data_IF_645200343820
#
_entry.id   IF_645200343820
#
_cell.length_a   1.000
_cell.length_b   1.000
_cell.length_c   1.000
_cell.angle_alpha   90.00
_cell.angle_beta   90.00
_cell.angle_gamma   90.00
#
_symmetry.space_group_name_H-M   'P 1'
#
loop_
_entity.id
_entity.type
_entity.pdbx_description
1 polymer ?
#
# COMPACT_ATOMS: atom_id res chain seq x y z
N UNK A 1 -76.22 9.86 -4.10
CA UNK A 1 -74.59 9.48 -5.10
C UNK A 1 -73.77 10.90 -4.77
N UNK A 2 -72.61 10.74 -3.59
CA UNK A 2 -71.32 10.93 -3.20
C UNK A 2 -70.48 10.44 -2.16
N UNK A 3 -69.58 10.19 -2.89
CA UNK A 3 -68.29 9.46 -2.16
C UNK A 3 -67.95 8.14 -2.91
N UNK A 4 -66.70 9.08 -3.64
CA UNK A 4 -65.94 7.81 -4.49
C UNK A 4 -64.89 9.19 -5.47
N UNK A 5 -64.57 9.87 -5.35
CA UNK A 5 -63.37 10.69 -5.62
C UNK A 5 -61.96 11.21 -4.69
N UNK A 6 -62.04 10.92 -3.93
CA UNK A 6 -60.88 11.39 -3.04
C UNK A 6 -59.88 10.32 -2.93
N UNK A 7 -59.90 9.21 -3.51
CA UNK A 7 -58.96 8.20 -2.81
C UNK A 7 -58.08 7.53 -3.69
N UNK A 8 -57.90 8.26 -4.69
CA UNK A 8 -56.93 8.30 -5.94
C UNK A 8 -55.45 8.83 -5.69
N UNK A 9 -55.64 9.70 -5.13
CA UNK A 9 -54.85 11.37 -5.17
C UNK A 9 -53.39 10.70 -4.50
N UNK A 10 -53.89 10.02 -3.00
CA UNK A 10 -52.94 9.83 -2.69
C UNK A 10 -52.09 8.82 -2.42
N UNK A 11 -52.80 7.42 -3.40
CA UNK A 11 -52.06 6.00 -4.12
C UNK A 11 -50.87 6.59 -5.08
N UNK A 12 -51.32 7.97 -5.76
CA UNK A 12 -50.17 8.19 -6.56
C UNK A 12 -49.10 9.19 -6.18
N UNK A 13 -49.23 10.00 -5.20
CA UNK A 13 -48.42 10.47 -4.65
C UNK A 13 -47.43 9.25 -3.47
N UNK A 14 -48.18 8.76 -3.38
CA UNK A 14 -46.87 7.28 -2.63
C UNK A 14 -46.16 6.60 -3.43
N UNK A 15 -46.75 6.61 -4.48
CA UNK A 15 -45.93 5.79 -5.68
C UNK A 15 -44.82 6.84 -6.35
N UNK A 16 -45.22 7.96 -6.30
CA UNK A 16 -43.84 8.73 -6.67
C UNK A 16 -42.57 9.13 -5.69
N UNK A 17 -42.98 9.37 -4.37
CA UNK A 17 -42.33 9.38 -3.13
C UNK A 17 -41.86 7.79 -2.92
N UNK A 18 -41.84 7.02 -2.75
CA UNK A 18 -41.62 5.41 -3.22
C UNK A 18 -40.39 5.12 -4.06
N UNK A 19 -40.94 5.42 -5.35
CA UNK A 19 -39.87 5.53 -6.85
C UNK A 19 -38.66 6.58 -6.91
N UNK A 20 -38.79 7.64 -5.78
CA UNK A 20 -37.52 8.80 -6.15
C UNK A 20 -36.86 7.90 -4.45
N UNK A 21 -37.00 7.35 -4.00
CA UNK A 21 -35.93 6.61 -2.69
C UNK A 21 -35.38 5.84 -3.08
N UNK A 22 -35.83 4.40 -4.07
CA UNK A 22 -35.46 3.86 -4.46
C UNK A 22 -34.20 4.15 -5.64
N UNK A 23 -34.67 5.15 -6.34
CA UNK A 23 -33.81 5.76 -7.87
C UNK A 23 -32.64 6.70 -6.45
N UNK A 24 -32.47 7.62 -5.82
CA UNK A 24 -31.20 7.88 -4.73
C UNK A 24 -30.61 6.63 -4.03
N UNK A 25 -30.87 5.65 -3.52
CA UNK A 25 -30.44 4.64 -3.15
C UNK A 25 -29.60 3.82 -3.85
N UNK A 26 -30.33 3.30 -5.19
CA UNK A 26 -29.03 2.35 -6.41
C UNK A 26 -28.19 3.86 -6.78
N UNK A 27 -28.70 4.66 -6.61
CA UNK A 27 -27.70 6.09 -7.14
C UNK A 27 -26.30 6.11 -6.23
N UNK A 28 -26.96 5.82 -5.04
CA UNK A 28 -25.63 6.00 -4.14
C UNK A 28 -25.32 4.45 -3.57
N UNK A 29 -25.49 3.41 -4.09
CA UNK A 29 -24.84 2.56 -3.57
C UNK A 29 -24.06 2.02 -5.22
N UNK A 30 -24.48 2.75 -5.83
CA UNK A 30 -23.41 2.71 -7.17
C UNK A 30 -22.09 3.50 -7.11
N UNK A 31 -22.51 4.88 -6.21
CA UNK A 31 -21.69 5.88 -6.34
C UNK A 31 -20.42 5.31 -5.42
N UNK A 32 -20.67 3.80 -4.32
CA UNK A 32 -20.36 3.77 -3.13
C UNK A 32 -19.66 2.67 -3.73
N UNK A 33 -19.87 1.49 -4.34
CA UNK A 33 -19.38 0.58 -5.10
C UNK A 33 -18.35 1.27 -6.45
N UNK A 34 -18.68 2.05 -7.50
CA UNK A 34 -17.90 2.58 -8.17
C UNK A 34 -16.27 3.51 -7.59
N UNK A 35 -16.63 4.29 -6.48
CA UNK A 35 -15.50 4.47 -5.24
C UNK A 35 -14.41 3.02 -5.18
N UNK A 36 -15.92 1.85 -4.64
CA UNK A 36 -14.41 0.96 -4.02
C UNK A 36 -13.69 0.15 -5.28
N UNK A 37 -14.51 0.44 -6.38
CA UNK A 37 -13.90 -0.41 -7.92
C UNK A 37 -12.90 0.59 -8.41
N UNK A 38 -12.62 1.55 -7.93
CA UNK A 38 -11.74 2.72 -8.21
C UNK A 38 -10.84 2.74 -7.18
N UNK A 39 -10.89 2.50 -5.76
CA UNK A 39 -9.63 1.86 -4.85
C UNK A 39 -9.21 0.64 -5.15
N UNK A 40 -9.03 0.22 -6.77
CA UNK A 40 -8.25 -0.76 -7.09
C UNK A 40 -7.05 -0.32 -6.18
N UNK A 41 -6.45 -1.15 -5.23
CA UNK A 41 -5.13 -0.80 -4.61
C UNK A 41 -4.29 -0.46 -6.11
N UNK A 42 -3.40 0.66 -5.07
CA UNK A 42 -2.14 1.02 -5.76
C UNK A 42 -1.14 -0.67 -5.51
N UNK A 43 -1.23 -0.85 -6.21
CA UNK A 43 -0.41 -2.40 -6.82
C UNK A 43 0.72 -2.21 -6.79
N UNK A 44 1.28 -2.09 -5.37
CA UNK A 44 2.86 -2.20 -4.59
C UNK A 44 3.07 -3.12 -5.03
N UNK A 45 3.79 -4.27 -6.62
CA UNK A 45 4.53 -5.13 -6.75
C UNK A 45 5.57 -5.02 -5.97
N UNK A 46 6.16 -5.34 -5.13
CA UNK A 46 7.27 -5.86 -4.85
C UNK A 46 7.79 -6.96 -4.84
N UNK A 47 8.32 -6.97 -6.52
CA UNK A 47 9.22 -8.34 -7.04
C UNK A 47 10.49 -8.38 -6.55
N UNK A 48 11.27 -9.00 -5.77
CA UNK A 48 12.63 -9.08 -5.67
C UNK A 48 13.60 -9.43 -7.04
N UNK A 49 13.85 -8.68 -7.80
CA UNK A 49 14.97 -8.47 -9.21
C UNK A 49 15.78 -8.64 -8.49
N UNK A 50 16.67 -9.87 -9.21
CA UNK A 50 18.10 -10.25 -8.56
C UNK A 50 18.78 -9.49 -10.19
N UNK A 51 19.49 -8.64 -10.36
CA UNK A 51 20.88 -8.50 -11.35
C UNK A 51 22.43 -8.55 -10.31
N UNK A 52 23.18 -9.64 -10.78
CA UNK A 52 24.34 -9.87 -10.62
C UNK A 52 24.22 -10.58 -9.21
N UNK A 53 23.09 -10.97 -9.03
CA UNK A 53 23.01 -11.66 -7.33
C UNK A 53 23.15 -10.74 -6.39
N UNK A 54 22.28 -9.60 -6.30
CA UNK A 54 22.22 -8.26 -5.45
C UNK A 54 20.73 -8.32 -5.83
N UNK A 55 19.88 -8.74 -4.35
CA UNK A 55 18.58 -8.20 -4.02
C UNK A 55 18.28 -7.03 -4.32
N UNK A 56 17.48 -6.37 -5.72
CA UNK A 56 17.26 -4.90 -6.25
C UNK A 56 15.73 -4.66 -6.01
N UNK A 57 15.44 -4.06 -5.26
CA UNK A 57 14.18 -3.32 -4.90
C UNK A 57 13.21 -2.83 -6.38
N UNK A 58 12.59 -3.30 -6.54
CA UNK A 58 11.62 -2.58 -7.54
C UNK A 58 10.48 -2.48 -7.24
N UNK A 59 9.84 -1.66 -7.60
CA UNK A 59 8.27 -0.71 -6.91
C UNK A 59 7.75 -0.71 -8.48
N UNK A 60 6.21 -0.84 -8.61
CA UNK A 60 5.45 -0.27 -9.88
C UNK A 60 4.31 0.24 -9.12
N UNK A 61 4.37 1.75 -9.30
CA UNK A 61 2.89 2.55 -9.08
C UNK A 61 2.44 2.66 -10.41
N UNK A 62 0.63 3.16 -10.46
CA UNK A 62 -0.16 3.81 -11.15
C UNK A 62 0.26 5.91 -10.88
N UNK A 63 0.24 6.63 -11.88
CA UNK A 63 0.36 7.90 -11.29
C UNK A 63 -0.69 8.44 -12.23
N UNK A 64 -0.93 9.71 -12.17
CA UNK A 64 -1.52 10.26 -13.45
C UNK A 64 -0.94 11.81 -13.95
N UNK A 65 -0.70 11.56 -15.08
CA UNK A 65 -0.65 12.20 -16.15
C UNK A 65 -1.39 13.48 -16.78
N UNK A 66 -2.07 14.53 -16.58
CA UNK A 66 -3.33 15.06 -17.69
C UNK A 66 -4.22 14.32 -17.61
N UNK A 67 -4.77 14.00 -16.40
CA UNK A 67 -5.85 12.93 -15.86
C UNK A 67 -5.72 11.73 -16.55
N UNK A 68 -5.14 11.25 -17.41
CA UNK A 68 -4.38 9.72 -18.24
C UNK A 68 -3.35 8.95 -17.05
N UNK A 69 -3.95 7.61 -16.55
CA UNK A 69 -3.42 6.92 -15.74
C UNK A 69 -1.88 6.73 -16.67
N UNK A 70 -0.91 6.61 -15.81
CA UNK A 70 0.85 5.93 -16.28
C UNK A 70 0.76 5.51 -15.13
N UNK A 71 1.89 4.09 -16.15
CA UNK A 71 2.98 3.61 -15.21
C UNK A 71 4.01 3.82 -14.75
N UNK A 72 4.54 3.73 -13.34
CA UNK A 72 5.16 4.18 -13.03
C UNK A 72 6.74 2.84 -12.82
N UNK A 73 7.77 2.64 -12.78
CA UNK A 73 8.37 1.71 -12.13
C UNK A 73 9.41 2.29 -11.86
N UNK A 74 9.71 1.68 -10.41
CA UNK A 74 11.45 2.83 -9.85
C UNK A 74 11.82 1.43 -9.08
N UNK A 75 13.40 1.70 -9.66
CA UNK A 75 14.05 0.64 -9.21
C UNK A 75 15.45 0.94 -8.84
N UNK A 76 15.68 0.20 -7.73
CA UNK A 76 17.24 1.03 -6.67
C UNK A 76 18.22 0.29 -8.14
N UNK A 77 19.09 1.65 -7.43
CA UNK A 77 20.43 1.35 -8.45
C UNK A 77 21.58 1.66 -7.69
N UNK A 78 22.14 1.62 -6.51
CA UNK A 78 23.10 1.64 -5.74
C UNK A 78 22.27 3.08 -4.68
N UNK A 79 23.24 3.99 -4.45
CA UNK A 79 22.24 5.33 -4.12
C UNK A 79 21.23 5.64 -4.27
N UNK A 80 20.87 5.72 -5.82
CA UNK A 80 19.89 6.28 -6.36
C UNK A 80 19.01 4.96 -6.96
N UNK A 81 17.46 5.44 -7.34
CA UNK A 81 16.37 5.23 -7.97
C UNK A 81 16.11 5.32 -9.58
N UNK A 82 16.51 4.67 -10.46
CA UNK A 82 16.15 4.42 -11.84
C UNK A 82 14.60 4.63 -11.57
N UNK A 83 13.67 5.68 -12.58
CA UNK A 83 12.45 5.44 -12.98
C UNK A 83 11.86 5.41 -14.51
N UNK A 84 11.35 4.70 -14.35
CA UNK A 84 10.64 4.62 -15.94
C UNK A 84 9.25 4.82 -15.77
N UNK A 85 8.53 5.47 -16.65
CA UNK A 85 6.81 6.19 -17.17
C UNK A 85 6.73 4.99 -18.73
N UNK A 86 6.02 4.61 -18.10
CA UNK A 86 5.18 3.65 -19.52
C UNK A 86 6.18 2.64 -20.07
N UNK A 87 7.43 2.28 -19.38
CA UNK A 87 8.03 1.60 -19.53
C UNK A 87 9.44 1.94 -20.20
N UNK A 88 9.33 3.49 -20.67
CA UNK A 88 10.71 4.29 -20.99
C UNK A 88 11.38 5.12 -19.93
N UNK A 89 12.33 5.22 -19.66
CA UNK A 89 13.31 5.85 -18.62
C UNK A 89 13.28 7.02 -18.72
N UNK A 90 13.06 7.77 -17.78
CA UNK A 90 12.50 9.07 -17.50
C UNK A 90 13.33 10.08 -16.70
N UNK A 91 14.14 9.30 -15.90
CA UNK A 91 15.57 9.84 -14.86
C UNK A 91 15.59 9.07 -13.85
N UNK A 92 16.55 9.35 -12.87
CA UNK A 92 16.99 9.27 -11.48
C UNK A 92 16.66 9.97 -10.75
N UNK A 93 16.14 9.35 -9.45
CA UNK A 93 15.52 9.91 -8.24
C UNK A 93 16.62 9.61 -7.22
N UNK A 94 16.69 10.20 -6.36
CA UNK A 94 17.18 10.09 -5.05
C UNK A 94 17.22 10.90 -3.99
N UNK A 95 17.25 10.46 -2.17
CA UNK A 95 17.17 11.42 -1.23
C UNK A 95 18.04 12.55 -1.21
N UNK A 96 17.46 13.57 -0.97
CA UNK A 96 18.34 14.94 -0.34
C UNK A 96 18.50 14.94 0.68
N UNK A 97 19.39 14.38 1.37
CA UNK A 97 19.54 14.53 2.92
C UNK A 97 20.75 15.63 3.68
N UNK A 98 20.61 16.42 2.88
CA UNK A 98 20.41 17.79 3.73
C UNK A 98 19.17 18.72 3.79
N UNK A 99 18.10 18.47 2.84
CA UNK A 99 16.94 18.83 2.84
C UNK A 99 15.93 18.24 3.18
N UNK A 100 15.98 17.19 4.57
CA UNK A 100 14.80 16.55 5.35
C UNK A 100 14.30 14.96 4.40
N UNK A 101 15.65 14.71 3.47
CA UNK A 101 15.19 13.37 2.43
C UNK A 101 14.07 13.58 1.77
N UNK A 102 13.97 15.08 1.35
CA UNK A 102 13.17 14.97 0.23
C UNK A 102 13.53 14.31 -0.87
N UNK A 103 12.54 13.73 -1.90
CA UNK A 103 13.36 13.22 -3.17
C UNK A 103 13.28 13.75 -4.14
N UNK A 104 14.42 14.13 -4.94
CA UNK A 104 14.56 15.09 -5.90
C UNK A 104 14.92 14.29 -7.46
N UNK A 105 15.02 14.69 -8.16
CA UNK A 105 15.21 14.58 -9.34
C UNK A 105 16.20 15.64 -10.71
N UNK A 106 17.05 15.75 -11.36
CA UNK A 106 17.11 16.33 -12.06
C UNK A 106 16.41 16.43 -13.60
N UNK A 107 16.04 15.36 -14.23
CA UNK A 107 15.53 14.81 -15.56
C UNK A 107 14.19 15.64 -15.10
N UNK A 108 14.03 16.35 -16.14
CA UNK A 108 12.81 17.23 -16.37
C UNK A 108 11.39 16.62 -16.89
N UNK A 109 11.86 15.50 -17.14
CA UNK A 109 10.75 14.27 -17.62
C UNK A 109 10.04 14.05 -16.28
N UNK A 110 11.11 13.95 -15.39
CA UNK A 110 10.75 12.86 -13.90
C UNK A 110 9.82 14.67 -12.56
N UNK A 111 10.57 15.54 -13.15
CA UNK A 111 9.76 16.45 -12.65
C UNK A 111 8.62 17.08 -12.03
N UNK A 112 7.51 16.38 -12.57
CA UNK A 112 5.97 16.95 -12.16
C UNK A 112 5.20 15.56 -11.74
N UNK A 113 6.32 14.72 -11.38
CA UNK A 113 5.96 13.28 -10.76
C UNK A 113 6.65 12.86 -9.66
N UNK A 114 8.32 13.82 -9.24
CA UNK A 114 8.45 13.66 -8.19
C UNK A 114 7.86 13.19 -6.83
N UNK A 115 7.16 14.20 -6.84
CA UNK A 115 6.19 14.65 -5.39
C UNK A 115 5.57 13.02 -5.10
N UNK A 116 4.55 13.09 -6.04
CA UNK A 116 3.74 11.57 -6.37
C UNK A 116 4.77 10.16 -6.02
N UNK A 117 5.61 10.21 -7.11
CA UNK A 117 6.20 9.42 -6.49
C UNK A 117 7.32 9.38 -5.10
N UNK A 118 7.33 10.21 -4.81
CA UNK A 118 7.75 9.99 -3.09
C UNK A 118 6.91 9.82 -2.04
N UNK A 119 5.82 10.43 -2.28
CA UNK A 119 4.51 10.03 -1.36
C UNK A 119 4.71 8.76 -1.82
N UNK A 120 4.63 7.44 -2.68
CA UNK A 120 4.19 6.39 -2.64
C UNK A 120 5.55 5.69 -2.71
N UNK A 121 6.60 6.11 -2.82
CA UNK A 121 7.90 5.34 -1.99
C UNK A 121 7.80 5.14 -1.02
N UNK A 122 7.59 6.78 -0.14
CA UNK A 122 7.58 6.71 1.28
C UNK A 122 6.45 6.02 2.18
N UNK A 123 5.30 6.18 1.16
CA UNK A 123 4.20 4.73 1.76
C UNK A 123 4.88 3.24 1.39
N UNK A 124 5.81 2.97 0.43
CA UNK A 124 6.25 1.67 0.72
C UNK A 124 7.12 1.76 1.44
N UNK A 125 7.77 2.55 2.16
CA UNK A 125 9.10 2.57 3.24
C UNK A 125 8.16 2.98 4.35
N UNK A 126 6.40 3.47 4.38
CA UNK A 126 5.81 3.57 5.37
C UNK A 126 5.90 2.39 6.64
N UNK A 127 4.74 2.31 7.47
CA UNK A 127 4.51 1.05 8.17
C UNK A 127 3.49 0.29 7.28
N UNK A 128 2.84 0.45 6.42
CA UNK A 128 1.88 -0.26 5.75
C UNK A 128 2.31 -0.92 4.13
N UNK A 129 3.85 -0.69 4.45
CA UNK A 129 4.83 -1.19 3.14
C UNK A 129 5.65 -2.65 4.23
N UNK A 130 5.92 -2.23 5.05
CA UNK A 130 6.35 -3.38 6.01
C UNK A 130 6.38 -4.50 5.88
N UNK A 131 4.82 -4.87 6.42
CA UNK A 131 4.52 -6.02 6.03
C UNK A 131 4.93 -6.85 4.67
N UNK A 132 4.95 -6.04 3.67
CA UNK A 132 4.90 -6.45 2.46
C UNK A 132 6.85 -6.28 2.03
N UNK A 133 7.46 -5.93 2.71
CA UNK A 133 9.06 -5.96 2.94
C UNK A 133 9.51 -7.14 3.44
N UNK A 134 8.88 -7.09 4.70
CA UNK A 134 9.31 -8.38 5.76
C UNK A 134 8.79 -9.84 4.58
N UNK A 135 7.80 -10.00 4.01
CA UNK A 135 7.59 -10.98 3.38
C UNK A 135 8.19 -11.04 1.46
N UNK A 136 8.74 -10.19 1.50
CA UNK A 136 9.86 -9.92 0.10
C UNK A 136 11.01 -10.26 0.28
N UNK A 137 11.72 -10.16 1.84
CA UNK A 137 13.00 -10.17 1.84
C UNK A 137 13.56 -11.62 2.59
N UNK A 138 12.44 -11.73 3.31
CA UNK A 138 12.69 -13.11 4.61
C UNK A 138 11.64 -14.00 3.32
N UNK A 139 12.27 -15.24 3.07
CA UNK A 139 11.13 -16.28 2.58
C UNK A 139 10.66 -16.89 3.99
N UNK A 140 11.47 -17.17 4.93
CA UNK A 140 10.82 -17.51 6.33
C UNK A 140 9.37 -16.88 6.60
N UNK A 141 9.27 -15.67 6.24
CA UNK A 141 7.81 -15.03 6.46
C UNK A 141 6.60 -15.80 5.51
N UNK A 142 5.63 -16.35 6.55
CA UNK A 142 4.54 -16.90 5.57
C UNK A 142 3.51 -15.93 5.59
N UNK A 143 3.29 -15.22 6.55
CA UNK A 143 2.47 -14.40 6.34
C UNK A 143 2.55 -13.23 7.80
N UNK A 144 1.77 -12.07 7.96
CA UNK A 144 1.84 -11.24 8.51
C UNK A 144 0.40 -10.54 9.03
N UNK A 145 0.14 -10.34 10.02
CA UNK A 145 -1.04 -10.11 10.74
C UNK A 145 -0.76 -8.72 11.68
N UNK A 146 -0.88 -6.96 11.08
CA UNK A 146 -1.37 -5.89 12.50
C UNK A 146 -1.88 -6.13 13.66
N UNK A 147 -1.52 -6.48 14.16
CA UNK A 147 -2.80 -6.69 15.99
C UNK A 147 -3.54 -5.08 16.30
N UNK A 148 -2.25 -4.02 15.97
CA UNK A 148 -2.54 -2.85 16.93
C UNK A 148 -1.99 -1.57 15.44
N UNK A 149 -2.22 -0.67 15.96
CA UNK A 149 -1.09 0.49 15.73
C UNK A 149 0.56 0.05 15.86
N UNK A 150 0.91 -0.39 16.87
CA UNK A 150 2.20 -0.63 17.17
C UNK A 150 2.77 -2.11 17.49
N UNK A 151 1.63 -3.03 16.96
CA UNK A 151 2.13 -4.52 17.04
C UNK A 151 1.72 -5.07 15.61
N UNK A 152 2.83 -5.86 14.88
CA UNK A 152 3.19 -6.22 13.55
C UNK A 152 2.89 -7.86 14.22
N UNK A 153 2.30 -8.82 13.91
CA UNK A 153 2.75 -10.33 13.95
C UNK A 153 2.84 -10.72 12.39
N UNK A 154 4.47 -11.36 12.68
CA UNK A 154 5.27 -11.91 11.80
C UNK A 154 4.82 -13.37 11.73
N UNK A 155 4.21 -14.23 11.41
CA UNK A 155 4.74 -15.72 11.03
C UNK A 155 5.26 -16.37 10.59
N UNK A 156 6.43 -17.30 10.96
CA UNK A 156 7.36 -17.75 10.20
C UNK A 156 6.77 -19.44 10.10
N UNK A 157 7.75 -20.18 8.89
CA UNK A 157 7.57 -21.42 8.46
C UNK A 157 8.03 -22.56 9.43
N UNK A 158 7.68 -23.41 10.04
CA UNK A 158 7.84 -24.56 10.85
C UNK A 158 9.05 -24.88 11.26
N UNK A 159 9.19 -25.20 9.72
CA UNK A 159 11.06 -25.13 10.16
C UNK A 159 12.04 -24.30 10.46
N UNK A 160 12.00 -23.09 10.52
CA UNK A 160 12.93 -22.26 11.26
C UNK A 160 12.68 -21.67 12.56
N UNK A 161 14.36 -22.23 12.68
CA UNK A 161 14.44 -21.75 14.13
C UNK A 161 13.99 -20.08 14.80
N UNK A 162 13.17 -20.30 15.67
CA UNK A 162 12.75 -18.82 15.94
C UNK A 162 13.69 -18.03 16.78
N UNK A 163 14.89 -18.39 17.20
CA UNK A 163 15.85 -17.84 17.96
C UNK A 163 16.51 -17.04 17.49
N UNK A 164 17.14 -17.89 15.76
CA UNK A 164 18.73 -17.38 14.94
C UNK A 164 17.22 -16.03 14.80
N UNK A 165 16.43 -16.99 13.83
CA UNK A 165 15.65 -15.72 13.09
C UNK A 165 15.28 -14.47 13.46
N UNK A 166 14.85 -14.42 14.81
CA UNK A 166 14.06 -13.27 15.85
C UNK A 166 15.49 -12.45 15.93
N UNK A 167 16.83 -13.31 16.24
CA UNK A 167 18.07 -12.40 16.79
C UNK A 167 18.32 -11.31 15.25
N UNK A 168 18.34 -12.59 14.56
CA UNK A 168 18.70 -11.62 12.73
C UNK A 168 17.60 -10.87 12.49
N UNK A 169 16.43 -10.83 12.04
CA UNK A 169 15.72 -9.93 12.42
C UNK A 169 16.09 -8.70 13.17
N UNK A 170 16.20 -8.60 14.16
CA UNK A 170 16.49 -7.67 15.29
C UNK A 170 17.70 -6.83 14.74
N UNK A 171 18.86 -7.09 14.19
CA UNK A 171 20.00 -6.46 13.83
C UNK A 171 19.63 -6.07 12.60
N UNK A 172 19.10 -6.58 11.73
CA UNK A 172 18.67 -6.12 10.38
C UNK A 172 17.53 -5.21 10.39
N UNK A 173 16.59 -5.24 11.38
CA UNK A 173 15.04 -4.10 11.20
C UNK A 173 15.20 -3.06 10.71
N UNK A 174 16.38 -2.27 11.19
CA UNK A 174 16.65 -0.61 11.03
C UNK A 174 17.20 -0.64 9.76
N UNK A 175 17.75 -1.76 9.27
CA UNK A 175 18.46 -1.33 7.69
C UNK A 175 17.48 -1.32 6.82
N UNK A 176 15.97 -2.47 7.03
CA UNK A 176 14.51 -2.54 6.43
C UNK A 176 13.63 -1.25 5.85
N UNK A 177 13.73 -0.40 6.92
CA UNK A 177 12.81 0.58 7.65
C UNK A 177 13.17 1.44 8.64
N UNK A 178 13.18 3.02 8.19
CA UNK A 178 13.47 4.26 8.77
C UNK A 178 11.99 4.34 9.24
N UNK A 179 11.39 3.74 11.14
CA UNK A 179 10.54 4.60 11.70
C UNK A 179 11.02 5.26 12.83
N UNK A 180 10.57 6.62 12.68
CA UNK A 180 10.15 7.27 14.02
C UNK A 180 9.34 7.03 14.92
N UNK A 181 8.54 6.00 14.64
CA UNK A 181 7.30 5.59 15.57
C UNK A 181 7.84 4.14 16.24
N UNK A 182 7.18 4.06 17.51
CA UNK A 182 7.54 2.86 18.46
C UNK A 182 6.97 1.62 17.53
N UNK A 183 7.61 0.20 17.36
CA UNK A 183 6.64 -1.30 16.84
C UNK A 183 7.85 -2.12 17.28
N UNK A 184 5.95 -2.85 17.75
CA UNK A 184 6.40 -4.12 18.46
C UNK A 184 6.33 -5.55 17.20
N UNK A 185 7.49 -6.18 16.79
CA UNK A 185 7.14 -7.35 16.46
C UNK A 185 7.17 -8.57 17.04
N UNK A 186 5.89 -9.00 16.73
CA UNK A 186 5.42 -10.45 17.51
C UNK A 186 6.06 -11.44 16.14
N UNK A 187 7.01 -12.13 16.37
CA UNK A 187 7.44 -13.47 15.86
C UNK A 187 7.15 -14.88 15.86
N UNK A 188 6.68 -15.67 15.00
CA UNK A 188 5.55 -16.44 15.70
C UNK A 188 5.78 -17.92 14.81
N UNK A 189 5.35 -19.42 15.37
CA UNK A 189 5.22 -20.01 13.82
C UNK A 189 3.79 -20.15 14.20
N UNK A 190 3.16 -20.79 13.08
CA UNK A 190 1.99 -20.85 12.80
C UNK A 190 0.96 -21.66 13.75
N UNK A 191 1.55 -22.26 14.41
CA UNK A 191 0.74 -23.78 15.31
C UNK A 191 1.75 -23.46 16.49
N UNK A 192 2.22 -22.83 16.94
CA UNK A 192 2.94 -22.34 18.20
C UNK A 192 2.70 -21.98 18.99
N UNK A 193 2.47 -21.64 20.42
CA UNK A 193 2.19 -20.59 21.30
C UNK A 193 3.03 -19.81 22.05
N UNK A 194 4.34 -20.35 21.29
CA UNK A 194 5.33 -20.03 21.77
C UNK A 194 6.15 -18.73 20.82
N UNK A 195 6.26 -17.19 20.83
CA UNK A 195 6.58 -16.06 20.21
C UNK A 195 7.83 -15.66 20.93
N UNK A 196 8.64 -14.58 19.79
CA UNK A 196 9.41 -13.81 20.51
C UNK A 196 9.08 -12.22 20.34
N UNK A 197 9.07 -11.36 20.90
CA UNK A 197 8.64 -9.75 21.20
C UNK A 197 10.25 -8.93 20.74
N UNK A 198 10.06 -8.25 19.26
CA UNK A 198 11.03 -7.53 18.95
C UNK A 198 10.59 -6.10 19.05
N UNK A 199 11.14 -5.22 19.64
CA UNK A 199 10.67 -4.12 19.86
C UNK A 199 11.86 -3.07 19.06
N UNK A 200 11.51 -2.26 18.06
CA UNK A 200 11.67 -1.64 17.25
C UNK A 200 11.44 -0.02 17.47
N UNK A 201 12.27 0.73 17.87
CA UNK A 201 12.59 2.27 18.62
C UNK A 201 11.96 2.00 19.72
#
# INVERSE_FOLDING_TARGET
MKHKFFDRSNEQACRIIFAGAIAIAVASIYLVYRRRKYRKKDFVSTSPFYEDGHPMERYIFSLTNDNQPIQAMVEQGGDCYAVHLDGKYAGSLWQDEENSLQWIAQDEALKPFVSDIGKKLSNVYSRDGFSAILMGTYPEVVATDWKSSETLEVIVEQETDLEIFATFLKDEVMNLVSFDDHLDLIVKKAHDAYFVIITVN
#
